data_IF_099384446346
#
_entry.id   IF_099384446346
#
_cell.length_a   1.000
_cell.length_b   1.000
_cell.length_c   1.000
_cell.angle_alpha   90.00
_cell.angle_beta   90.00
_cell.angle_gamma   90.00
#
_symmetry.space_group_name_H-M   'P 1'
#
loop_
_entity.id
_entity.type
_entity.pdbx_description
1 polymer ?
#
# COMPACT_ATOMS: atom_id res chain seq x y z
N UNK A 1 0.29 14.53 -18.68
CA UNK A 1 -0.38 14.31 -16.75
C UNK A 1 -0.71 12.92 -17.24
N UNK A 2 -0.29 11.67 -17.01
CA UNK A 2 -1.08 10.37 -16.59
C UNK A 2 -2.43 10.54 -15.94
N UNK A 3 -3.51 9.81 -16.46
CA UNK A 3 -5.27 10.15 -15.60
C UNK A 3 -4.80 9.33 -14.01
N UNK A 4 -5.06 10.39 -12.99
CA UNK A 4 -5.38 9.99 -11.45
C UNK A 4 -5.65 8.36 -11.49
N UNK A 5 -6.71 7.66 -12.01
CA UNK A 5 -7.19 6.98 -11.70
C UNK A 5 -6.10 5.77 -12.21
N UNK A 6 -5.42 5.92 -13.08
CA UNK A 6 -4.52 4.93 -14.13
C UNK A 6 -3.41 5.21 -13.05
N UNK A 7 -3.31 6.06 -11.96
CA UNK A 7 -1.86 5.86 -11.21
C UNK A 7 -2.20 5.07 -9.89
N UNK A 8 -3.70 5.52 -9.65
CA UNK A 8 -3.86 4.64 -8.39
C UNK A 8 -4.00 3.79 -8.44
N UNK A 9 -4.57 2.83 -9.41
CA UNK A 9 -4.58 1.80 -9.97
C UNK A 9 -3.11 1.12 -10.47
N UNK A 10 -2.51 1.57 -10.68
CA UNK A 10 -0.54 1.29 -10.78
C UNK A 10 -0.14 1.18 -9.00
N UNK A 11 -0.58 2.26 -8.06
CA UNK A 11 -0.07 1.89 -7.07
C UNK A 11 -0.51 0.68 -6.52
N UNK A 12 -2.09 0.17 -6.43
CA UNK A 12 -2.40 -0.53 -5.84
C UNK A 12 -2.18 -1.87 -6.18
N UNK A 13 -1.65 -2.36 -7.91
CA UNK A 13 -0.96 -3.49 -8.25
C UNK A 13 0.48 -3.59 -8.05
N UNK A 14 1.30 -2.71 -8.27
CA UNK A 14 2.42 -2.62 -7.94
C UNK A 14 3.03 -3.00 -9.63
N UNK A 15 2.84 -2.95 -10.76
CA UNK A 15 2.66 -3.68 -11.84
C UNK A 15 4.02 -3.16 -12.76
N UNK A 16 4.24 -1.90 -12.23
CA UNK A 16 5.28 -0.62 -13.44
C UNK A 16 6.17 -0.23 -12.49
N UNK A 17 7.19 0.47 -12.98
CA UNK A 17 7.92 1.22 -11.99
C UNK A 17 7.48 2.20 -10.84
N UNK A 18 7.20 1.37 -9.82
CA UNK A 18 7.17 2.43 -8.84
C UNK A 18 7.85 3.68 -9.12
N UNK A 19 8.78 3.85 -8.99
CA UNK A 19 10.01 4.71 -9.33
C UNK A 19 9.32 6.02 -10.26
N UNK A 20 8.75 6.58 -9.68
CA UNK A 20 7.86 8.14 -10.62
C UNK A 20 6.87 8.04 -10.52
N UNK A 21 5.52 6.93 -9.99
CA UNK A 21 4.43 7.25 -9.07
C UNK A 21 3.92 8.25 -8.22
N UNK A 22 4.95 8.36 -7.36
CA UNK A 22 4.95 9.49 -6.26
C UNK A 22 4.73 10.68 -6.89
N UNK A 23 6.20 11.23 -7.85
CA UNK A 23 6.10 12.35 -8.36
C UNK A 23 4.34 12.89 -9.34
N UNK A 24 4.18 11.37 -10.03
CA UNK A 24 3.13 11.57 -10.88
C UNK A 24 1.77 12.00 -10.38
N UNK A 25 1.55 11.69 -9.35
CA UNK A 25 0.28 11.63 -8.00
C UNK A 25 0.53 12.74 -7.05
N UNK A 26 1.69 13.40 -6.58
CA UNK A 26 2.06 14.57 -6.32
C UNK A 26 1.68 15.86 -7.06
N UNK A 27 1.07 15.33 -8.67
CA UNK A 27 0.55 16.58 -9.58
C UNK A 27 -0.85 16.67 -9.31
N UNK A 28 -1.62 16.38 -7.99
CA UNK A 28 -3.03 16.12 -7.88
C UNK A 28 -3.14 16.37 -6.01
N UNK A 29 -4.34 17.02 -6.02
CA UNK A 29 -4.46 17.24 -4.83
C UNK A 29 -4.40 16.40 -3.97
N UNK A 30 -4.11 16.15 -3.09
CA UNK A 30 -3.96 15.59 -1.57
C UNK A 30 -5.55 15.00 -1.19
N UNK A 31 -6.32 16.13 -1.19
CA UNK A 31 -7.87 15.85 -0.56
C UNK A 31 -8.69 15.51 -1.69
N UNK A 32 -9.62 14.63 -1.78
CA UNK A 32 -11.37 14.59 -2.84
C UNK A 32 -12.38 14.59 -1.53
N UNK A 33 -13.26 14.56 -2.60
CA UNK A 33 -14.75 14.24 -1.32
C UNK A 33 -15.20 12.72 -1.20
N UNK A 34 -14.56 12.09 -2.68
CA UNK A 34 -15.01 10.65 -2.41
C UNK A 34 -13.83 10.37 -2.85
N UNK A 35 -13.45 8.98 -2.27
CA UNK A 35 -12.17 7.88 -2.85
C UNK A 35 -12.26 7.30 -4.09
N UNK A 36 -10.86 7.18 -4.55
CA UNK A 36 -11.25 6.13 -5.91
C UNK A 36 -11.27 5.24 -6.22
N UNK A 37 -10.64 4.47 -5.44
CA UNK A 37 -10.18 2.99 -5.55
C UNK A 37 -10.55 2.78 -3.65
N UNK A 38 -11.37 1.52 -3.80
CA UNK A 38 -11.38 0.55 -1.90
C UNK A 38 -9.80 -0.58 -2.35
N UNK A 39 -9.32 -0.13 -1.00
CA UNK A 39 -8.40 -1.07 -1.03
C UNK A 39 -8.15 -2.25 0.02
N UNK A 40 -8.49 -3.36 -0.58
CA UNK A 40 -9.51 -4.67 -0.33
C UNK A 40 -7.92 -5.85 0.66
N UNK A 41 -8.06 -6.32 1.58
CA UNK A 41 -7.32 -7.45 1.80
C UNK A 41 -6.04 -8.25 1.45
N UNK A 42 -7.04 -8.67 -0.08
CA UNK A 42 -6.03 -9.27 -1.32
C UNK A 42 -5.02 -8.74 -1.50
N UNK A 43 -5.22 -7.31 -1.85
CA UNK A 43 -4.50 -6.23 -2.21
C UNK A 43 -3.22 -6.25 -1.81
N UNK A 44 -3.46 -5.91 -0.53
CA UNK A 44 -1.79 -6.03 0.78
C UNK A 44 -1.41 -7.24 0.50
N UNK A 45 -2.28 -8.50 0.99
CA UNK A 45 -1.51 -9.76 1.04
C UNK A 45 -0.60 -10.00 -0.42
N UNK A 46 -1.36 -9.45 -1.81
CA UNK A 46 -0.77 -9.38 -3.03
C UNK A 46 1.01 -9.08 -2.61
N UNK A 47 0.88 -7.59 -2.40
CA UNK A 47 2.21 -6.85 -2.08
C UNK A 47 3.17 -7.10 -0.82
N UNK A 48 2.66 -7.60 0.05
CA UNK A 48 3.38 -8.91 1.35
C UNK A 48 3.95 -9.81 0.48
N UNK A 49 3.26 -10.66 -0.29
CA UNK A 49 3.99 -11.50 -0.83
C UNK A 49 4.89 -11.04 -2.11
N UNK A 50 4.84 -9.96 -2.85
CA UNK A 50 6.25 -9.15 -3.50
C UNK A 50 7.37 -8.91 -2.24
N UNK A 51 6.94 -8.89 -1.27
CA UNK A 51 8.13 -8.27 -0.42
C UNK A 51 9.06 -9.97 0.25
N UNK A 52 7.54 -10.71 0.50
CA UNK A 52 7.98 -12.14 1.69
C UNK A 52 9.30 -12.74 0.46
N UNK A 53 9.13 -12.37 -1.25
CA UNK A 53 9.31 -13.27 -1.99
C UNK A 53 10.73 -12.68 -2.73
N UNK A 54 10.70 -11.59 -2.39
CA UNK A 54 11.69 -10.55 -2.54
C UNK A 54 12.10 -9.63 -4.13
N UNK A 55 10.85 -9.82 -4.97
CA UNK A 55 10.14 -9.02 -6.27
C UNK A 55 10.48 -7.25 -5.81
N UNK A 56 10.23 -7.31 -4.39
CA UNK A 56 10.14 -5.95 -4.11
C UNK A 56 11.43 -5.49 -2.94
N UNK A 57 11.91 -4.96 -2.24
CA UNK A 57 12.45 -4.50 -0.69
C UNK A 57 11.75 -4.22 0.13
N UNK A 58 12.06 -4.45 1.57
CA UNK A 58 11.18 -4.01 2.57
C UNK A 58 11.14 -2.60 2.72
N UNK A 59 12.20 -1.62 2.02
CA UNK A 59 12.49 -0.19 1.50
C UNK A 59 11.36 0.00 0.80
N UNK A 60 11.09 -0.68 -0.59
CA UNK A 60 9.82 -0.37 -1.56
C UNK A 60 8.95 -0.81 -1.04
N UNK A 61 8.11 -1.77 -0.22
CA UNK A 61 6.71 -1.97 0.78
C UNK A 61 6.68 -0.72 1.64
N UNK A 62 7.43 0.01 2.10
CA UNK A 62 7.26 1.43 2.67
C UNK A 62 7.02 2.55 2.73
N UNK A 63 7.73 2.63 1.33
CA UNK A 63 7.29 3.47 -0.16
C UNK A 63 6.12 3.74 -0.57
N UNK A 64 5.83 2.37 -0.87
CA UNK A 64 4.03 1.73 -1.13
C UNK A 64 3.34 2.12 -0.33
N UNK A 65 3.73 1.93 1.00
CA UNK A 65 2.32 2.53 2.86
C UNK A 65 2.43 3.96 2.29
N UNK A 66 3.78 4.20 2.58
CA UNK A 66 3.51 5.58 2.40
C UNK A 66 2.62 7.20 1.22
N UNK A 67 3.03 6.12 0.31
CA UNK A 67 2.02 6.82 -0.81
C UNK A 67 0.36 6.53 -0.72
N UNK A 68 0.18 5.46 0.23
CA UNK A 68 -1.27 5.29 0.29
C UNK A 68 -1.87 6.60 1.64
N UNK A 69 -0.80 5.69 2.94
CA UNK A 69 -1.26 6.64 4.41
C UNK A 69 -1.87 7.90 4.20
N UNK A 70 -3.07 8.00 4.51
CA UNK A 70 -3.80 9.75 4.67
C UNK A 70 -4.19 9.82 3.45
N UNK A 71 -3.73 9.41 2.47
CA UNK A 71 -4.44 10.00 1.15
C UNK A 71 -6.05 9.53 0.57
N UNK A 72 -6.69 10.51 0.54
CA UNK A 72 -8.38 10.69 0.04
C UNK A 72 -8.72 9.80 -1.38
N UNK A 73 -7.72 9.75 -2.18
CA UNK A 73 -7.95 9.06 -3.32
C UNK A 73 -8.41 7.31 -2.66
N UNK A 74 -7.54 6.93 -1.60
CA UNK A 74 -8.02 5.26 -0.87
C UNK A 74 -8.99 5.09 -0.18
N UNK A 75 -9.72 4.36 -0.12
CA UNK A 75 -10.75 4.07 1.13
C UNK A 75 -10.01 2.47 1.42
N UNK A 76 -10.30 2.53 2.38
CA UNK A 76 -9.92 0.71 2.87
C UNK A 76 -11.42 0.29 3.30
N UNK A 77 -11.25 -1.59 3.06
CA UNK A 77 -12.38 -2.58 3.20
C UNK A 77 -12.70 -2.12 3.95
N UNK A 78 -12.20 -1.75 4.89
CA UNK A 78 -11.92 -1.85 6.87
C UNK A 78 -11.08 -1.18 7.77
N UNK A 79 -10.91 -0.59 8.31
CA UNK A 79 -10.06 0.05 9.86
C UNK A 79 -8.94 -0.99 9.84
N UNK A 80 -9.09 -2.01 10.03
CA UNK A 80 -8.17 -2.92 10.32
C UNK A 80 -7.10 -3.18 9.02
N UNK A 81 -7.48 -2.83 8.19
CA UNK A 81 -6.35 -2.42 6.85
C UNK A 81 -5.70 -0.93 6.70
N UNK A 82 -6.67 -0.26 7.48
CA UNK A 82 -5.66 1.31 7.49
C UNK A 82 -4.05 0.90 8.51
N UNK A 83 -5.03 0.26 9.93
CA UNK A 83 -4.09 0.29 10.63
C UNK A 83 -2.91 -0.15 9.65
N UNK A 84 -2.91 -1.30 9.07
CA UNK A 84 -1.68 -2.26 8.64
C UNK A 84 -0.88 -1.44 7.27
N UNK A 85 -1.48 -0.56 7.06
CA UNK A 85 -0.87 0.58 5.80
C UNK A 85 -0.33 1.55 7.03
N UNK A 86 -0.90 2.01 7.73
CA UNK A 86 -0.23 2.75 8.93
C UNK A 86 1.01 2.25 8.98
N UNK A 87 1.23 1.19 9.62
CA UNK A 87 2.03 -0.08 10.61
C UNK A 87 3.56 0.05 9.45
N UNK A 88 2.31 0.04 8.30
CA UNK A 88 3.80 -0.41 6.80
C UNK A 88 4.29 0.55 6.58
N UNK A 89 4.08 1.35 6.54
CA UNK A 89 4.83 3.56 6.32
C UNK A 89 5.04 3.99 7.47
N UNK A 90 5.33 3.39 8.74
CA UNK A 90 5.56 4.11 10.11
C UNK A 90 6.79 2.40 10.25
N UNK A 91 7.63 1.82 10.02
CA UNK A 91 8.34 1.02 10.58
C UNK A 91 9.39 0.69 11.40
N UNK A 92 9.56 2.22 11.95
CA UNK A 92 10.26 2.65 12.87
C UNK A 92 9.49 3.15 14.80
N UNK A 93 7.77 3.04 14.01
CA UNK A 93 7.02 3.28 15.18
C UNK A 93 6.58 2.07 15.70
N UNK A 94 6.33 0.98 14.61
CA UNK A 94 5.74 -0.36 14.41
C UNK A 94 6.40 -1.22 15.02
N UNK A 95 8.29 -1.66 15.05
CA UNK A 95 8.86 -2.15 15.22
C UNK A 95 9.28 -2.74 13.73
N UNK A 96 10.71 -2.90 13.65
CA UNK A 96 11.40 -3.09 11.94
C UNK A 96 10.77 -4.32 11.50
N UNK A 97 10.06 -4.21 9.98
CA UNK A 97 9.74 -5.13 9.36
C UNK A 97 10.74 -5.88 9.03
N UNK A 98 10.56 -7.54 9.51
CA UNK A 98 11.06 -8.40 8.86
C UNK A 98 10.32 -9.71 7.99
N UNK A 99 10.94 -10.73 7.25
CA UNK A 99 10.29 -11.26 6.48
C UNK A 99 9.33 -12.05 7.30
N UNK A 100 9.82 -12.52 8.93
CA UNK A 100 8.44 -13.02 9.25
C UNK A 100 7.60 -12.35 9.96
N UNK A 101 7.41 -11.09 10.56
CA UNK A 101 5.90 -10.15 10.64
C UNK A 101 5.83 -9.93 9.08
N UNK A 102 6.27 -10.04 8.16
CA UNK A 102 5.25 -10.00 6.69
C UNK A 102 4.50 -11.06 6.60
N UNK A 103 5.29 -12.47 7.30
CA UNK A 103 4.10 -14.05 6.76
C UNK A 103 3.38 -14.07 7.98
N UNK A 104 3.70 -13.40 9.35
CA UNK A 104 2.45 -13.99 9.92
C UNK A 104 1.22 -12.85 10.03
N UNK A 105 1.65 -11.69 9.67
CA UNK A 105 0.57 -10.40 9.09
C UNK A 105 -0.42 -11.14 8.08
N UNK A 106 0.83 -11.69 6.43
CA UNK A 106 -0.03 -12.01 5.65
C UNK A 106 -1.11 -13.65 6.00
N UNK A 107 -0.91 -14.35 6.58
CA UNK A 107 -1.82 -15.27 7.08
C UNK A 107 -2.95 -14.81 8.30
N UNK A 108 -2.74 -13.81 8.89
CA UNK A 108 -3.83 -13.11 9.61
C UNK A 108 -4.63 -12.53 8.94
N UNK A 109 -4.38 -12.07 7.66
CA UNK A 109 -5.26 -11.41 6.76
C UNK A 109 -6.22 -12.14 5.90
N UNK A 110 -5.18 -13.14 5.51
CA UNK A 110 -5.83 -14.39 4.32
C UNK A 110 -6.96 -15.54 5.56
N UNK A 111 -6.94 -15.24 6.86
CA UNK A 111 -7.90 -16.51 7.86
C UNK A 111 -8.90 -15.46 7.87
N UNK A 112 -9.26 -14.16 7.20
CA UNK A 112 -10.53 -13.24 7.39
C UNK A 112 -11.05 -13.31 6.51
N UNK A 113 -10.82 -14.00 5.41
CA UNK A 113 -11.32 -13.89 3.64
C UNK A 113 -12.27 -14.79 3.69
#
# INVERSE_FOLDING_TARGET
MRNRIDIVRDIITYDRNFKNLDDELSQYPWDLPEPIIEITASDIIRILYKAITGKITFKELEDWANLIECRDDFSFQNEGLEEIIFQLANPTLNNEIDKGSLISLASKLESQL
#
